data_IF_010948266177
#
_entry.id   IF_010948266177
#
_cell.length_a   1.000
_cell.length_b   1.000
_cell.length_c   1.000
_cell.angle_alpha   90.00
_cell.angle_beta   90.00
_cell.angle_gamma   90.00
#
_symmetry.space_group_name_H-M   'P 1'
#
loop_
_entity.id
_entity.type
_entity.pdbx_description
1 polymer ?
#
# COMPACT_ATOMS: atom_id res chain seq x y z
N UNK A 1 21.18 -3.42 -11.94
CA UNK A 1 19.95 -3.75 -12.55
C UNK A 1 20.16 -4.50 -14.19
N UNK A 2 20.64 -3.63 -15.08
CA UNK A 2 21.61 -3.94 -16.17
C UNK A 2 21.59 -5.31 -16.30
N UNK A 3 21.38 -6.78 -16.09
CA UNK A 3 21.24 -7.65 -16.19
C UNK A 3 19.81 -7.92 -16.69
N UNK A 4 18.80 -6.86 -16.61
CA UNK A 4 17.16 -7.34 -16.74
C UNK A 4 16.51 -7.85 -15.06
N UNK A 5 17.28 -7.75 -14.42
CA UNK A 5 16.72 -8.16 -13.15
C UNK A 5 14.95 -7.31 -12.52
N UNK A 6 13.46 -8.29 -12.47
CA UNK A 6 12.84 -7.30 -12.21
C UNK A 6 12.46 -7.49 -10.56
N UNK A 7 13.12 -8.68 -10.11
CA UNK A 7 12.86 -9.28 -9.08
C UNK A 7 13.85 -8.97 -7.96
N UNK A 8 14.46 -8.64 -6.98
CA UNK A 8 15.26 -8.36 -6.10
C UNK A 8 14.64 -9.27 -4.94
N UNK A 9 15.62 -10.46 -4.19
CA UNK A 9 15.29 -11.74 -3.71
C UNK A 9 16.16 -11.39 -2.48
N UNK A 10 15.92 -10.72 -1.37
CA UNK A 10 16.67 -9.94 -0.20
C UNK A 10 16.98 -10.55 1.08
N UNK A 11 17.10 -12.28 1.22
CA UNK A 11 17.00 -13.19 2.24
C UNK A 11 18.47 -12.73 3.08
N UNK A 12 18.43 -11.21 3.84
CA UNK A 12 19.78 -10.49 4.22
C UNK A 12 19.09 -9.69 4.87
N UNK A 13 19.70 -9.29 6.12
CA UNK A 13 19.35 -7.77 6.84
C UNK A 13 20.61 -7.83 8.18
N UNK A 14 20.05 -6.32 8.97
CA UNK A 14 21.28 -5.96 10.14
C UNK A 14 21.67 -5.09 9.75
N UNK A 15 22.15 -4.47 11.05
CA UNK A 15 22.73 -3.24 10.78
C UNK A 15 21.98 -1.86 10.91
N UNK A 16 22.60 -0.80 11.24
CA UNK A 16 22.11 0.48 10.80
C UNK A 16 21.33 0.64 9.40
N UNK A 17 20.35 1.45 9.44
CA UNK A 17 20.41 2.36 8.25
C UNK A 17 21.16 3.33 7.36
N UNK A 18 21.97 3.04 6.24
CA UNK A 18 22.44 3.16 5.47
C UNK A 18 21.93 4.09 4.47
N UNK A 19 22.34 5.34 4.00
CA UNK A 19 22.05 6.23 3.38
C UNK A 19 22.09 5.45 1.59
N UNK A 20 23.43 5.07 1.19
CA UNK A 20 23.72 4.72 0.17
C UNK A 20 22.39 3.53 -0.62
N UNK A 21 22.78 2.70 0.88
CA UNK A 21 21.33 1.21 0.32
C UNK A 21 20.11 2.10 -0.27
N UNK A 22 19.32 2.94 0.65
CA UNK A 22 18.47 3.61 0.47
C UNK A 22 18.58 4.02 -0.56
N UNK A 23 18.98 4.87 -1.22
CA UNK A 23 19.29 5.69 -2.63
C UNK A 23 19.38 4.18 -3.66
N UNK A 24 20.03 3.61 -3.63
CA UNK A 24 20.17 2.04 -4.29
C UNK A 24 18.69 1.51 -4.20
N UNK A 25 17.96 1.59 -3.49
CA UNK A 25 16.43 0.45 -3.14
C UNK A 25 15.86 1.57 -4.25
N UNK A 26 15.84 2.94 -3.96
CA UNK A 26 15.00 3.88 -5.15
C UNK A 26 15.33 4.01 -6.19
N UNK A 27 15.96 3.67 -6.62
CA UNK A 27 16.36 3.74 -7.88
C UNK A 27 16.09 2.29 -8.60
N UNK A 28 16.48 1.02 -7.62
CA UNK A 28 15.20 -0.04 -8.25
C UNK A 28 13.93 -0.09 -8.38
N UNK A 29 13.12 0.98 -7.53
CA UNK A 29 12.15 1.16 -7.52
C UNK A 29 11.63 2.36 -8.65
N UNK A 30 12.75 3.32 -9.33
CA UNK A 30 12.51 4.16 -10.54
C UNK A 30 12.56 3.09 -11.47
N UNK A 31 13.73 1.61 -11.67
CA UNK A 31 13.76 0.62 -12.90
C UNK A 31 12.45 -0.04 -12.41
N UNK A 32 11.78 0.29 -11.64
CA UNK A 32 10.16 -0.98 -11.72
C UNK A 32 10.66 -2.21 -11.21
N UNK A 33 11.34 -2.52 -10.05
CA UNK A 33 12.29 -3.70 -9.96
C UNK A 33 10.89 -3.52 -8.17
N UNK A 34 10.89 -5.23 -8.14
CA UNK A 34 10.80 -5.23 -6.44
C UNK A 34 11.57 -5.84 -5.59
N UNK A 35 11.58 -5.43 -4.67
CA UNK A 35 12.75 -5.49 -3.76
C UNK A 35 12.10 -6.09 -2.74
N UNK A 36 12.22 -7.28 -2.96
CA UNK A 36 11.21 -8.62 -2.11
C UNK A 36 12.49 -9.20 -0.11
N UNK A 37 12.15 -8.66 0.61
CA UNK A 37 13.24 -8.28 1.64
C UNK A 37 12.61 -9.51 3.26
N UNK A 38 13.74 -9.61 4.06
CA UNK A 38 13.64 -10.64 4.98
C UNK A 38 13.15 -9.65 6.14
N UNK A 39 11.80 -10.09 6.86
CA UNK A 39 11.87 -8.57 8.16
C UNK A 39 12.99 -8.98 9.08
N UNK A 40 13.97 -10.42 9.02
CA UNK A 40 14.36 -10.41 10.58
C UNK A 40 14.22 -11.53 11.43
N UNK A 41 15.37 -12.25 12.27
CA UNK A 41 14.88 -13.59 13.07
C UNK A 41 15.06 -13.41 13.88
N UNK A 42 14.70 -12.10 14.73
CA UNK A 42 15.26 -11.83 15.91
C UNK A 42 14.30 -11.60 17.17
N UNK A 43 12.92 -12.15 16.82
CA UNK A 43 11.68 -11.87 17.47
C UNK A 43 11.32 -10.50 17.85
N UNK A 44 11.43 -9.60 16.81
CA UNK A 44 11.72 -8.20 17.24
C UNK A 44 10.29 -7.56 16.25
N UNK A 45 10.11 -6.70 17.01
CA UNK A 45 9.03 -5.83 16.81
C UNK A 45 9.11 -4.75 15.84
N UNK A 46 9.37 -4.47 14.40
CA UNK A 46 9.72 -3.86 13.49
C UNK A 46 9.06 -2.51 13.60
N UNK A 47 7.44 -2.25 13.93
CA UNK A 47 7.15 -1.35 14.42
C UNK A 47 7.83 -0.32 15.48
N UNK A 48 8.84 -1.13 16.13
CA UNK A 48 9.64 -0.10 17.27
C UNK A 48 10.77 0.08 16.66
N UNK A 49 11.52 -1.17 16.15
CA UNK A 49 12.79 -0.88 15.81
C UNK A 49 12.96 -1.23 14.67
N UNK A 50 13.20 -0.78 13.95
CA UNK A 50 13.08 -1.28 12.59
C UNK A 50 14.48 -2.07 12.08
N UNK A 51 14.23 -3.60 11.22
CA UNK A 51 14.67 -3.87 10.65
C UNK A 51 15.16 -3.36 9.40
N UNK A 52 16.61 -3.52 8.72
CA UNK A 52 17.02 -3.16 7.73
C UNK A 52 17.65 -4.19 6.87
N UNK A 53 17.72 -4.09 5.76
CA UNK A 53 16.44 -3.03 4.63
C UNK A 53 15.65 -2.91 4.49
N UNK A 54 14.44 -3.86 5.07
CA UNK A 54 12.90 -4.06 4.98
C UNK A 54 11.93 -3.43 5.66
N UNK A 55 12.77 -2.78 6.12
CA UNK A 55 11.88 -1.19 7.06
C UNK A 55 12.40 0.38 6.68
N UNK A 56 12.90 0.24 5.11
CA UNK A 56 13.28 1.14 4.26
C UNK A 56 11.84 1.76 3.75
N UNK A 57 11.26 2.70 4.09
CA UNK A 57 9.94 3.76 3.45
C UNK A 57 10.26 4.11 1.70
N UNK A 58 10.54 2.98 1.25
CA UNK A 58 10.23 2.75 -0.54
C UNK A 58 9.21 1.74 -1.14
N UNK A 59 8.51 1.82 -2.33
CA UNK A 59 7.09 1.57 -2.09
C UNK A 59 7.58 0.38 -2.97
N UNK A 60 8.08 -0.28 -3.26
CA UNK A 60 8.35 -1.18 -4.12
C UNK A 60 9.17 -2.17 -2.64
N UNK A 61 9.70 -1.85 -1.79
CA UNK A 61 9.74 -2.85 -0.66
C UNK A 61 8.99 -3.70 -0.10
N UNK A 62 8.57 -5.16 -0.16
CA UNK A 62 7.57 -5.89 0.94
C UNK A 62 8.65 -6.74 1.90
N UNK A 63 8.09 -6.72 2.68
CA UNK A 63 8.68 -7.27 4.19
C UNK A 63 7.76 -8.34 4.44
N UNK A 64 9.04 -9.38 4.71
CA UNK A 64 8.32 -10.35 4.90
C UNK A 64 8.60 -11.32 6.09
N UNK A 65 7.39 -11.88 6.40
CA UNK A 65 7.84 -12.16 7.92
C UNK A 65 7.42 -14.31 7.36
N UNK A 66 8.22 -15.01 8.55
CA UNK A 66 8.20 -16.71 8.91
C UNK A 66 7.05 -17.17 9.41
N UNK A 67 6.40 -18.17 8.68
CA UNK A 67 5.51 -18.66 9.60
C UNK A 67 5.85 -20.23 9.36
N UNK A 68 5.24 -21.11 10.37
CA UNK A 68 5.68 -22.56 10.33
C UNK A 68 4.12 -23.11 9.53
N UNK A 69 3.98 -24.12 9.63
CA UNK A 69 2.81 -24.55 8.60
C UNK A 69 1.56 -25.42 9.64
N UNK A 70 1.20 -24.23 10.67
CA UNK A 70 0.08 -24.48 11.01
C UNK A 70 -0.37 -22.65 10.80
N UNK A 71 0.34 -21.53 10.16
CA UNK A 71 0.03 -20.38 9.90
C UNK A 71 0.28 -19.68 11.41
N UNK A 72 1.29 -20.29 11.76
CA UNK A 72 2.22 -19.58 13.48
C UNK A 72 3.17 -18.76 12.75
N UNK A 73 3.11 -17.50 13.20
CA UNK A 73 4.14 -16.35 13.36
C UNK A 73 5.35 -17.41 13.85
N UNK A 74 6.38 -17.73 13.10
CA UNK A 74 8.01 -18.74 13.59
C UNK A 74 8.23 -17.83 14.39
N UNK A 75 8.79 -18.47 16.00
CA UNK A 75 9.33 -17.68 17.37
C UNK A 75 10.60 -17.16 17.27
N UNK A 76 11.03 -17.16 16.11
CA UNK A 76 12.31 -15.80 15.61
C UNK A 76 12.18 -14.96 14.95
N UNK A 77 10.62 -15.42 13.96
CA UNK A 77 10.34 -14.28 13.22
C UNK A 77 9.99 -12.72 13.69
N UNK A 78 10.79 -11.84 13.32
CA UNK A 78 9.94 -10.38 13.52
C UNK A 78 9.00 -10.13 12.88
N UNK A 79 8.51 -8.90 13.12
CA UNK A 79 7.27 -9.06 12.96
C UNK A 79 6.31 -6.96 13.42
N UNK A 80 5.68 -6.74 12.62
CA UNK A 80 5.16 -5.80 12.57
C UNK A 80 3.62 -5.04 12.06
N UNK A 81 2.96 -4.42 12.22
CA UNK A 81 1.54 -4.60 11.83
C UNK A 81 1.26 -3.22 10.67
N UNK A 82 2.68 -2.16 10.81
CA UNK A 82 2.67 -1.48 9.79
C UNK A 82 4.06 -1.96 8.96
N UNK A 83 5.20 -2.59 9.28
CA UNK A 83 6.74 -2.44 8.91
C UNK A 83 6.36 -4.31 8.45
N UNK A 84 5.41 -5.05 8.69
CA UNK A 84 5.81 -6.26 7.75
C UNK A 84 4.47 -6.39 6.93
N UNK A 85 4.94 -6.20 5.99
CA UNK A 85 3.40 -6.48 4.80
C UNK A 85 2.58 -8.06 4.94
N UNK A 86 3.50 -8.99 4.75
CA UNK A 86 2.78 -10.67 4.53
C UNK A 86 3.66 -11.58 5.29
N UNK A 87 2.85 -12.84 5.38
CA UNK A 87 4.16 -13.78 5.82
C UNK A 87 4.24 -14.97 4.80
N UNK A 88 5.35 -15.62 4.97
CA UNK A 88 5.04 -17.03 3.94
C UNK A 88 6.33 -17.62 4.82
N UNK A 89 5.70 -19.50 3.79
CA UNK A 89 6.56 -20.50 5.45
C UNK A 89 8.09 -20.11 4.89
N UNK A 90 8.47 -20.62 6.42
CA UNK A 90 9.37 -19.83 6.91
C UNK A 90 10.26 -21.24 7.32
N UNK A 91 9.53 -22.18 8.28
CA UNK A 91 9.66 -23.00 9.10
C UNK A 91 10.04 -24.81 8.15
N UNK A 92 11.14 -25.37 8.41
CA UNK A 92 11.36 -26.46 8.19
C UNK A 92 11.87 -26.36 6.26
N UNK A 93 11.81 -25.32 5.80
CA UNK A 93 11.78 -24.76 4.18
C UNK A 93 12.80 -26.27 3.50
N UNK A 94 12.70 -26.92 3.13
CA UNK A 94 13.32 -28.22 2.08
C UNK A 94 13.56 -27.24 0.82
N UNK A 95 15.20 -27.12 0.34
CA UNK A 95 15.91 -26.78 -0.64
C UNK A 95 16.85 -27.32 -1.19
N UNK A 96 17.55 -26.97 -1.77
CA UNK A 96 19.19 -27.07 -2.41
C UNK A 96 19.79 -26.33 -1.63
N UNK A 97 20.91 -27.33 -1.53
CA UNK A 97 22.09 -27.16 -0.16
C UNK A 97 23.11 -27.34 -1.37
N UNK A 98 24.54 -26.77 -1.37
CA UNK A 98 25.94 -26.66 -2.01
C UNK A 98 26.39 -28.96 -1.65
N UNK A 99 26.93 -28.97 -2.61
CA UNK A 99 27.36 -30.48 -3.19
C UNK A 99 26.22 -31.10 -3.51
N UNK A 100 25.19 -30.98 -4.42
CA UNK A 100 23.95 -32.18 -4.76
C UNK A 100 23.13 -32.17 -3.23
N UNK A 101 23.25 -31.58 -2.20
CA UNK A 101 22.17 -31.76 -1.26
C UNK A 101 20.99 -30.68 -1.42
N UNK A 102 20.03 -31.72 -0.18
CA UNK A 102 18.67 -30.55 -0.44
C UNK A 102 18.93 -30.45 1.73
N UNK A 103 18.47 -29.79 1.82
CA UNK A 103 18.58 -29.49 3.41
C UNK A 103 17.01 -28.37 3.96
N UNK A 104 16.74 -28.87 5.32
CA UNK A 104 15.81 -28.18 5.52
C UNK A 104 16.32 -26.92 6.66
N UNK A 105 15.78 -25.86 6.37
CA UNK A 105 16.07 -24.91 6.54
C UNK A 105 15.15 -23.76 7.37
N UNK A 106 15.16 -22.46 8.38
CA UNK A 106 14.25 -21.49 8.86
C UNK A 106 14.48 -20.39 8.90
N UNK A 107 14.12 -19.43 8.79
CA UNK A 107 14.25 -18.36 8.71
C UNK A 107 13.47 -17.00 7.78
N UNK A 108 13.09 -15.67 8.35
CA UNK A 108 12.61 -14.89 7.35
C UNK A 108 13.21 -15.36 5.96
N UNK A 109 14.68 -15.38 5.86
CA UNK A 109 15.25 -15.17 4.63
C UNK A 109 14.58 -16.52 3.91
N UNK A 110 14.11 -17.81 4.59
CA UNK A 110 13.57 -18.90 3.19
C UNK A 110 12.01 -18.53 3.05
N UNK A 111 11.72 -17.31 3.72
CA UNK A 111 9.91 -16.87 3.45
C UNK A 111 10.13 -15.89 2.41
N UNK A 112 11.09 -14.92 2.29
CA UNK A 112 11.42 -13.79 1.31
C UNK A 112 11.47 -15.20 -0.43
N UNK A 113 12.32 -15.83 -0.57
CA UNK A 113 12.28 -16.67 -1.64
C UNK A 113 10.59 -16.95 -2.22
N UNK A 114 9.99 -17.82 -1.56
CA UNK A 114 8.15 -18.02 -1.55
C UNK A 114 7.57 -16.63 -2.03
N UNK A 115 8.39 -15.85 -1.69
CA UNK A 115 7.43 -14.19 -2.33
C UNK A 115 8.04 -14.27 -3.58
N UNK A 116 9.23 -13.97 -3.66
CA UNK A 116 9.81 -14.19 -5.03
C UNK A 116 9.47 -14.94 -6.31
N UNK A 117 9.42 -15.59 -5.64
CA UNK A 117 8.84 -16.99 -6.72
C UNK A 117 6.91 -17.03 -7.10
N UNK A 118 6.33 -16.12 -5.98
CA UNK A 118 4.66 -15.91 -6.85
C UNK A 118 4.84 -14.45 -7.28
N UNK A 119 5.92 -13.34 -6.97
CA UNK A 119 6.06 -12.90 -8.02
C UNK A 119 6.10 -12.58 -9.34
N UNK A 120 7.31 -13.52 -9.60
CA UNK A 120 7.75 -14.40 -10.29
C UNK A 120 7.04 -15.30 -11.31
N UNK A 121 6.02 -16.07 -10.80
CA UNK A 121 4.72 -16.50 -11.33
C UNK A 121 3.78 -15.70 -12.40
N UNK A 122 3.24 -14.44 -11.35
CA UNK A 122 2.91 -13.29 -11.60
C UNK A 122 3.23 -12.65 -12.79
N UNK A 123 4.09 -12.22 -12.96
CA UNK A 123 4.91 -11.83 -14.42
C UNK A 123 5.07 -13.05 -15.56
N UNK A 124 4.84 -14.41 -15.19
CA UNK A 124 4.96 -15.43 -16.15
C UNK A 124 3.69 -15.79 -16.52
N UNK A 125 2.77 -15.26 -15.95
CA UNK A 125 1.19 -15.36 -15.87
C UNK A 125 0.55 -14.56 -16.91
N UNK A 126 0.10 -14.95 -18.19
CA UNK A 126 -0.51 -14.38 -18.96
C UNK A 126 -1.35 -13.38 -18.90
N UNK A 127 -2.28 -13.20 -17.96
CA UNK A 127 -2.78 -12.18 -17.92
C UNK A 127 -2.20 -11.17 -16.92
N UNK A 128 -1.50 -11.48 -16.68
CA UNK A 128 -0.68 -10.41 -15.35
C UNK A 128 0.85 -9.86 -15.99
N UNK A 129 1.64 -10.79 -16.82
CA UNK A 129 2.68 -10.26 -17.47
C UNK A 129 3.37 -8.95 -17.36
N UNK A 130 1.89 -8.15 -18.13
CA UNK A 130 2.46 -6.61 -18.64
C UNK A 130 2.33 -5.93 -17.21
N UNK A 131 2.05 -6.34 -16.08
CA UNK A 131 1.55 -5.40 -14.47
C UNK A 131 3.02 -4.54 -14.24
N UNK A 132 3.11 -3.39 -13.79
CA UNK A 132 4.35 -2.80 -12.76
C UNK A 132 3.96 -3.33 -11.40
N UNK A 133 5.17 -3.38 -10.78
CA UNK A 133 5.47 -3.65 -9.60
C UNK A 133 4.71 -3.48 -8.75
N UNK A 134 3.98 -1.88 -8.70
CA UNK A 134 2.87 -2.07 -7.50
C UNK A 134 1.37 -2.93 -7.49
N UNK A 135 1.38 -3.17 -8.86
CA UNK A 135 0.02 -4.16 -9.67
C UNK A 135 0.20 -5.68 -8.83
N UNK A 136 1.81 -6.03 -9.15
CA UNK A 136 2.09 -6.97 -8.71
C UNK A 136 1.86 -6.96 -6.77
N UNK A 137 2.78 -6.31 -6.32
CA UNK A 137 2.39 -5.69 -4.76
C UNK A 137 0.61 -6.00 -4.63
N UNK A 138 -0.21 -5.37 -5.69
CA UNK A 138 -1.46 -5.45 -5.08
C UNK A 138 -2.20 -6.83 -5.38
N UNK A 139 -1.46 -7.40 -6.31
CA UNK A 139 -2.29 -9.04 -6.61
C UNK A 139 -1.74 -10.00 -5.37
N UNK A 140 -0.20 -10.15 -4.90
CA UNK A 140 0.16 -10.39 -3.77
C UNK A 140 -0.58 -10.24 -2.28
N UNK A 141 -1.17 -8.71 -2.22
CA UNK A 141 -1.46 -8.44 -1.00
C UNK A 141 -3.15 -8.85 -0.91
N UNK A 142 -3.65 -8.46 -2.20
CA UNK A 142 -5.45 -8.62 -2.55
C UNK A 142 -5.73 -10.18 -2.50
N UNK A 143 -4.57 -11.06 -2.84
CA UNK A 143 -5.39 -12.53 -2.91
C UNK A 143 -4.90 -13.36 -1.64
N UNK A 144 -3.53 -12.81 -1.16
CA UNK A 144 -3.04 -13.06 0.58
C UNK A 144 -4.25 -13.51 1.34
N UNK A 145 -3.91 -15.08 1.83
CA UNK A 145 -5.11 -15.91 2.80
C UNK A 145 -5.01 -14.48 4.06
N UNK A 146 -6.27 -14.32 5.37
CA UNK A 146 -6.40 -13.49 6.05
C UNK A 146 -6.37 -14.32 7.56
N UNK A 147 -5.15 -14.24 7.99
CA UNK A 147 -4.57 -15.29 9.40
C UNK A 147 -5.22 -14.67 10.47
N UNK A 148 -6.18 -14.78 11.35
CA UNK A 148 -6.87 -13.89 12.52
C UNK A 148 -5.63 -13.90 13.61
N UNK A 149 -4.80 -15.16 14.25
CA UNK A 149 -3.53 -15.07 14.61
C UNK A 149 -2.90 -13.95 14.27
N UNK A 150 -2.61 -13.58 12.97
CA UNK A 150 -1.38 -12.40 12.47
C UNK A 150 -1.81 -11.41 12.57
N UNK A 151 -3.22 -10.96 12.70
CA UNK A 151 -3.76 -9.62 12.09
C UNK A 151 -2.96 -8.54 13.49
N UNK A 152 -2.56 -9.04 14.54
CA UNK A 152 -1.32 -8.51 15.29
C UNK A 152 0.33 -8.31 14.53
N UNK A 153 0.44 -8.76 14.47
CA UNK A 153 1.78 -9.19 13.45
C UNK A 153 2.40 -8.99 12.34
N UNK A 154 1.04 -8.96 11.69
CA UNK A 154 1.54 -8.83 10.07
C UNK A 154 0.74 -7.56 9.63
N UNK A 155 0.96 -6.66 8.90
CA UNK A 155 -0.12 -5.66 7.76
C UNK A 155 -1.70 -6.59 7.41
N UNK A 156 -2.71 -6.56 8.18
CA UNK A 156 -3.56 -7.35 8.25
C UNK A 156 -4.10 -8.78 7.91
N UNK A 157 -2.62 -9.67 8.83
CA UNK A 157 -2.59 -10.78 8.98
C UNK A 157 -2.71 -11.42 7.62
N UNK A 158 -2.34 -11.10 6.47
CA UNK A 158 -1.98 -11.28 5.26
C UNK A 158 -0.82 -12.41 5.22
N UNK A 159 -1.29 -13.84 4.68
CA UNK A 159 -0.24 -15.08 4.55
C UNK A 159 -0.30 -15.21 2.96
N UNK A 160 0.99 -15.70 2.14
CA UNK A 160 1.11 -15.51 0.59
C UNK A 160 0.39 -17.02 0.25
N UNK A 161 -0.60 -16.62 -0.46
CA UNK A 161 -1.19 -17.97 -1.43
C UNK A 161 -1.53 -17.43 -3.15
N UNK A 162 -0.89 -18.08 -3.48
CA UNK A 162 -0.86 -18.09 -4.84
C UNK A 162 -1.82 -18.99 -5.85
N UNK A 163 -2.94 -19.60 -5.35
CA UNK A 163 -3.82 -20.43 -5.67
C UNK A 163 -4.93 -19.62 -6.88
N UNK A 164 -4.75 -18.23 -7.13
CA UNK A 164 -6.07 -17.45 -8.28
C UNK A 164 -5.12 -17.61 -9.14
N UNK A 165 -3.47 -18.23 -9.73
CA UNK A 165 -3.06 -18.21 -10.82
C UNK A 165 -3.11 -18.91 -11.30
N UNK A 166 -3.84 -20.40 -11.15
CA UNK A 166 -4.44 -21.15 -11.11
C UNK A 166 -5.56 -21.35 -11.52
N UNK A 167 -6.42 -20.42 -11.41
CA UNK A 167 -7.91 -20.30 -11.67
C UNK A 167 -7.86 -19.90 -13.04
N UNK A 168 -9.07 -20.17 -13.55
CA UNK A 168 -8.96 -19.77 -15.18
C UNK A 168 -9.25 -18.41 -15.26
N UNK A 169 -8.52 -17.44 -15.70
CA UNK A 169 -9.57 -16.06 -15.30
C UNK A 169 -10.29 -15.62 -16.34
N UNK A 170 -11.32 -15.61 -15.90
CA UNK A 170 -12.83 -14.72 -16.50
C UNK A 170 -12.29 -13.85 -17.49
N UNK A 171 -12.61 -14.55 -18.86
CA UNK A 171 -12.60 -14.35 -20.44
C UNK A 171 -12.54 -13.09 -20.49
N UNK A 172 -11.82 -11.91 -20.88
CA UNK A 172 -11.88 -10.67 -20.67
C UNK A 172 -12.33 -10.22 -22.42
N UNK A 173 -13.84 -10.01 -21.77
CA UNK A 173 -14.53 -9.12 -22.81
C UNK A 173 -14.24 -7.25 -22.75
N UNK A 174 -13.60 -7.18 -23.41
CA UNK A 174 -13.02 -5.36 -23.45
C UNK A 174 -14.24 -5.25 -23.90
N UNK A 175 -14.61 -4.09 -22.88
CA UNK A 175 -15.90 -2.92 -23.04
C UNK A 175 -15.53 -1.91 -24.27
N UNK A 176 -15.75 -2.58 -25.68
CA UNK A 176 -16.67 -1.35 -26.31
C UNK A 176 -18.10 -1.67 -25.55
N UNK A 177 -18.56 -0.15 -25.26
CA UNK A 177 -19.52 0.25 -24.96
C UNK A 177 -20.71 0.11 -26.17
N UNK A 178 -21.51 -0.78 -26.00
CA UNK A 178 -22.74 -0.37 -26.34
C UNK A 178 -23.68 -0.85 -25.03
N UNK A 179 -24.81 0.40 -24.98
CA UNK A 179 -25.87 0.06 -23.60
C UNK A 179 -26.16 -1.21 -23.31
N UNK A 180 -25.72 -1.97 -22.41
CA UNK A 180 -26.59 -2.95 -21.33
C UNK A 180 -27.67 -3.95 -21.47
N UNK A 181 -27.28 -4.89 -21.01
CA UNK A 181 -28.26 -5.43 -20.37
C UNK A 181 -27.57 -6.42 -19.12
N UNK A 182 -27.83 -6.29 -17.82
CA UNK A 182 -27.72 -7.31 -16.74
C UNK A 182 -26.60 -7.79 -16.38
N UNK A 183 -25.76 -7.61 -15.52
CA UNK A 183 -25.03 -8.07 -14.62
C UNK A 183 -24.86 -7.66 -12.84
N UNK A 184 -24.55 -8.27 -11.83
CA UNK A 184 -24.29 -8.70 -10.32
C UNK A 184 -22.84 -7.63 -10.39
N UNK A 185 -22.62 -6.78 -10.55
CA UNK A 185 -21.22 -6.43 -10.50
C UNK A 185 -21.30 -5.77 -8.81
N UNK A 186 -20.33 -6.62 -8.34
CA UNK A 186 -19.53 -6.44 -6.86
C UNK A 186 -19.21 -4.64 -6.38
N UNK A 187 -18.57 -5.06 -5.47
CA UNK A 187 -17.84 -3.84 -4.16
C UNK A 187 -16.48 -3.47 -5.72
N UNK A 188 -16.32 -2.33 -5.20
CA UNK A 188 -14.95 -2.29 -6.10
C UNK A 188 -13.64 -1.17 -4.66
N UNK A 189 -12.43 -1.61 -4.47
CA UNK A 189 -11.58 -0.30 -3.92
C UNK A 189 -10.15 0.16 -4.96
N UNK A 190 -10.38 1.43 -5.22
CA UNK A 190 -9.15 2.24 -6.06
C UNK A 190 -8.29 2.92 -4.90
N UNK A 191 -7.15 2.73 -5.65
CA UNK A 191 -5.65 3.81 -4.90
C UNK A 191 -5.30 4.64 -5.73
N UNK A 192 -5.52 6.20 -5.33
CA UNK A 192 -4.93 7.23 -5.63
C UNK A 192 -3.41 7.49 -5.41
N UNK A 193 -2.48 7.84 -5.83
CA UNK A 193 -1.03 8.42 -5.53
C UNK A 193 -0.74 9.48 -6.32
N UNK A 194 -0.28 10.80 -5.41
CA UNK A 194 -0.08 11.86 -5.59
C UNK A 194 1.68 12.22 -5.33
N UNK A 195 2.22 11.93 -6.61
CA UNK A 195 3.63 12.00 -6.35
C UNK A 195 4.50 13.53 -6.08
N UNK A 196 3.60 14.22 -6.49
CA UNK A 196 4.78 15.56 -6.16
C UNK A 196 4.22 16.09 -4.84
N UNK A 197 5.26 16.44 -3.97
CA UNK A 197 5.22 17.77 -2.87
C UNK A 197 4.14 18.98 -3.24
N UNK A 198 2.98 19.03 -2.64
CA UNK A 198 2.71 20.69 -3.04
C UNK A 198 3.13 21.17 -2.06
N UNK A 199 3.97 22.61 -2.17
CA UNK A 199 3.74 23.75 -1.10
C UNK A 199 2.21 24.09 -1.45
N UNK A 200 1.50 24.94 -0.27
CA UNK A 200 0.41 25.34 -0.15
C UNK A 200 0.63 26.99 0.99
N UNK A 201 0.67 27.79 0.17
CA UNK A 201 0.65 29.44 0.67
C UNK A 201 -1.39 29.91 0.94
N UNK A 202 -0.86 31.21 0.91
CA UNK A 202 -2.30 32.38 1.53
C UNK A 202 -3.48 31.98 0.47
N UNK A 203 -4.22 32.25 0.90
CA UNK A 203 -5.96 31.43 0.01
C UNK A 203 -5.28 30.15 -0.94
N UNK A 204 -6.85 29.69 -1.04
CA UNK A 204 -7.09 28.72 -0.39
C UNK A 204 -7.07 27.31 -1.43
N UNK A 205 -5.33 26.76 -1.47
CA UNK A 205 -5.62 25.45 -2.05
C UNK A 205 -6.15 24.67 -1.79
N UNK A 206 -6.59 23.89 -3.22
CA UNK A 206 -7.32 22.43 -2.84
C UNK A 206 -6.53 21.59 -3.68
N UNK A 207 -6.49 20.04 -3.20
CA UNK A 207 -6.17 18.75 -3.84
C UNK A 207 -7.14 18.43 -3.67
N UNK A 208 -7.84 17.96 -5.22
CA UNK A 208 -8.96 17.02 -5.87
C UNK A 208 -8.93 16.25 -6.92
N UNK A 209 -9.32 15.03 -6.78
CA UNK A 209 -10.05 13.59 -7.71
C UNK A 209 -10.92 13.90 -8.18
N UNK A 210 -11.59 13.65 -9.46
CA UNK A 210 -12.78 13.52 -9.65
C UNK A 210 -13.03 12.08 -9.89
N UNK A 211 -14.33 10.99 -9.36
CA UNK A 211 -14.41 9.58 -9.81
C UNK A 211 -15.97 9.73 -10.02
N UNK A 212 -16.74 8.72 -10.58
CA UNK A 212 -17.75 8.15 -11.64
C UNK A 212 -18.18 6.89 -11.16
N UNK A 213 -19.65 6.99 -10.54
CA UNK A 213 -20.15 6.11 -9.52
C UNK A 213 -21.71 5.77 -10.70
N UNK A 214 -21.37 4.53 -10.50
CA UNK A 214 -22.43 3.54 -11.87
C UNK A 214 -23.84 3.59 -11.37
N UNK A 215 -23.71 3.38 -9.86
CA UNK A 215 -25.12 3.49 -9.32
C UNK A 215 -25.07 4.33 -7.47
N UNK A 216 -26.06 3.97 -6.97
CA UNK A 216 -25.76 4.48 -5.18
C UNK A 216 -24.56 3.58 -5.16
N UNK A 217 -23.91 4.09 -4.24
CA UNK A 217 -22.76 3.13 -3.16
C UNK A 217 -22.32 4.01 -2.13
N UNK A 218 -22.03 3.39 -1.10
CA UNK A 218 -21.10 3.59 0.26
C UNK A 218 -20.01 3.52 0.45
N UNK A 219 -19.46 5.26 0.02
CA UNK A 219 -17.73 5.30 -0.06
C UNK A 219 -17.07 5.28 1.36
N UNK A 220 -16.65 4.35 1.28
CA UNK A 220 -15.25 4.61 2.93
C UNK A 220 -13.89 5.37 1.95
N UNK A 221 -13.34 6.17 2.53
CA UNK A 221 -12.09 6.92 2.06
C UNK A 221 -11.09 6.82 3.43
N UNK A 222 -9.84 6.30 2.76
CA UNK A 222 -8.56 6.14 3.70
C UNK A 222 -7.81 7.23 2.99
N UNK A 223 -7.46 8.37 3.78
CA UNK A 223 -6.12 8.80 2.90
C UNK A 223 -5.17 9.38 3.84
N UNK A 224 -4.16 8.96 3.78
CA UNK A 224 -3.06 8.85 4.14
C UNK A 224 -1.84 9.79 3.44
N UNK A 225 -1.51 10.91 4.04
CA UNK A 225 -0.61 11.98 4.19
C UNK A 225 0.00 12.36 5.24
N UNK A 226 1.42 13.01 4.81
CA UNK A 226 2.40 13.63 5.61
C UNK A 226 2.07 15.22 5.67
N UNK A 227 2.42 16.25 6.64
CA UNK A 227 2.26 17.35 6.78
C UNK A 227 3.23 18.57 7.36
N UNK A 228 4.45 19.21 6.90
CA UNK A 228 4.74 20.08 7.22
C UNK A 228 4.46 21.15 7.86
N UNK A 229 5.00 22.37 8.99
CA UNK A 229 4.22 23.85 8.62
C UNK A 229 4.86 24.59 9.06
N UNK A 230 5.40 26.07 8.18
CA UNK A 230 6.27 27.10 9.87
C UNK A 230 5.41 27.80 10.67
N UNK A 231 3.95 28.06 10.64
CA UNK A 231 3.16 28.75 11.65
C UNK A 231 2.22 27.59 12.10
N UNK A 232 1.84 27.72 13.65
CA UNK A 232 0.76 27.20 14.30
C UNK A 232 -0.65 27.01 13.57
N UNK A 233 -1.14 25.89 13.02
CA UNK A 233 -2.49 26.07 12.33
C UNK A 233 -2.95 24.99 12.88
N UNK A 234 -4.63 24.67 12.75
CA UNK A 234 -5.55 24.07 13.65
C UNK A 234 -6.64 23.27 12.22
N UNK A 235 -6.39 23.20 11.19
CA UNK A 235 -7.83 22.64 10.44
C UNK A 235 -7.15 22.13 8.84
N UNK A 236 -7.47 20.90 8.55
CA UNK A 236 -7.25 20.29 7.54
C UNK A 236 -9.19 19.80 7.52
N UNK A 237 -9.44 19.64 6.13
CA UNK A 237 -10.58 18.74 5.89
C UNK A 237 -10.64 17.89 4.66
N UNK A 238 -11.19 16.82 4.96
CA UNK A 238 -11.29 16.01 3.84
C UNK A 238 -12.76 15.67 3.56
N UNK A 239 -13.09 15.50 1.84
CA UNK A 239 -14.56 15.36 1.97
C UNK A 239 -15.04 14.66 0.47
N UNK A 240 -16.26 14.89 0.32
CA UNK A 240 -16.86 14.53 -1.22
C UNK A 240 -18.02 15.77 -1.30
N UNK A 241 -17.75 15.67 -2.68
CA UNK A 241 -18.59 17.25 -2.82
C UNK A 241 -19.00 16.60 -4.34
N UNK A 242 -20.28 17.54 -5.04
CA UNK A 242 -20.75 17.20 -6.85
C UNK A 242 -20.21 18.45 -7.30
N UNK A 243 -19.52 19.37 -7.47
CA UNK A 243 -19.78 20.56 -6.38
C UNK A 243 -19.04 21.69 -8.20
N UNK A 244 -19.89 22.83 -8.32
CA UNK A 244 -19.54 23.79 -9.32
C UNK A 244 -19.81 25.20 -8.94
N UNK A 245 -18.38 25.17 -9.28
CA UNK A 245 -17.22 26.95 -8.58
C UNK A 245 -17.76 27.12 -7.65
N UNK A 246 -17.48 27.14 -6.60
CA UNK A 246 -16.98 25.74 -5.93
C UNK A 246 -17.79 24.82 -5.81
N UNK A 247 -19.20 24.35 -5.67
CA UNK A 247 -20.15 26.12 -5.37
C UNK A 247 -19.94 26.80 -4.48
N UNK A 248 -20.64 26.11 -3.03
CA UNK A 248 -20.97 27.52 -1.96
C UNK A 248 -19.72 28.41 -1.44
N UNK A 249 -18.83 27.94 -0.91
CA UNK A 249 -17.76 28.30 -0.81
C UNK A 249 -16.42 27.04 0.06
N UNK A 250 -16.72 25.85 0.11
CA UNK A 250 -17.68 25.08 0.88
C UNK A 250 -17.96 24.03 0.54
N UNK A 251 -18.34 22.85 1.23
CA UNK A 251 -17.72 21.22 0.62
C UNK A 251 -19.68 21.11 1.66
N UNK A 252 -20.33 19.63 0.33
CA UNK A 252 -21.30 19.09 0.41
C UNK A 252 -21.41 18.29 1.90
N UNK A 253 -20.58 16.93 1.44
CA UNK A 253 -20.05 16.19 2.31
C UNK A 253 -18.83 15.81 3.16
N UNK A 254 -18.27 16.44 3.69
CA UNK A 254 -17.09 16.68 4.37
C UNK A 254 -16.61 16.33 5.96
N UNK A 255 -15.43 16.35 6.31
CA UNK A 255 -15.18 15.66 7.24
C UNK A 255 -14.13 16.23 8.12
N UNK A 256 -13.90 17.22 8.79
CA UNK A 256 -13.09 18.32 9.47
C UNK A 256 -12.29 17.54 10.54
N UNK A 257 -11.04 17.85 10.11
CA UNK A 257 -9.99 17.07 10.78
C UNK A 257 -9.35 18.35 11.76
N UNK A 258 -9.57 18.38 13.03
CA UNK A 258 -9.06 19.54 13.31
C UNK A 258 -7.45 18.97 14.34
N UNK A 259 -6.72 18.92 13.03
CA UNK A 259 -5.00 19.08 13.81
C UNK A 259 -4.47 19.95 14.29
N UNK A 260 -3.92 20.67 15.26
CA UNK A 260 -2.90 20.98 15.46
C UNK A 260 -1.26 20.85 15.32
N UNK A 261 -1.12 21.36 14.47
CA UNK A 261 0.29 21.16 13.67
C UNK A 261 1.28 22.98 14.17
N UNK A 262 2.09 22.58 14.82
CA UNK A 262 3.59 23.32 15.10
C UNK A 262 4.50 22.64 15.17
N UNK A 263 5.10 22.29 13.74
CA UNK A 263 6.32 21.72 13.66
C UNK A 263 6.80 22.27 12.22
N UNK A 264 8.61 21.83 12.74
CA UNK A 264 9.24 21.82 11.19
C UNK A 264 9.54 20.63 10.84
N UNK A 265 8.83 19.62 11.28
CA UNK A 265 8.82 18.51 10.46
C UNK A 265 7.25 17.79 10.17
N UNK A 266 7.41 16.82 9.44
CA UNK A 266 6.39 16.33 8.86
C UNK A 266 5.19 15.83 9.75
N UNK A 267 4.21 16.26 10.13
CA UNK A 267 3.16 15.45 10.90
C UNK A 267 2.11 14.36 10.17
N UNK A 268 2.37 13.31 10.23
CA UNK A 268 1.74 12.51 9.53
C UNK A 268 -0.46 12.87 9.96
N UNK A 269 -1.20 12.63 9.13
CA UNK A 269 -2.45 12.94 8.91
C UNK A 269 -3.22 11.20 8.40
N UNK A 270 -3.73 10.71 8.65
CA UNK A 270 -4.74 9.70 8.54
C UNK A 270 -6.08 10.53 9.03
N UNK A 271 -7.24 10.06 7.63
CA UNK A 271 -8.86 10.28 8.03
C UNK A 271 -9.48 8.92 7.13
N UNK A 272 -10.29 8.66 8.21
CA UNK A 272 -11.29 7.83 7.61
C UNK A 272 -12.47 8.26 7.50
N UNK A 273 -13.41 8.06 6.64
CA UNK A 273 -14.83 8.06 6.92
C UNK A 273 -15.50 6.96 5.59
N UNK A 274 -16.94 7.19 5.91
CA UNK A 274 -17.89 6.51 4.74
C UNK A 274 -19.24 7.26 4.67
N UNK A 275 -19.45 7.09 3.66
CA UNK A 275 -21.06 7.68 2.98
C UNK A 275 -21.70 7.16 1.96
N UNK A 276 -22.58 7.34 2.13
CA UNK A 276 -23.97 7.31 1.30
C UNK A 276 -23.83 7.92 -0.37
N UNK A 277 -23.57 7.49 -0.96
CA UNK A 277 -23.03 8.41 -2.40
C UNK A 277 -24.16 8.11 -3.37
N UNK A 278 -25.04 9.07 -4.33
CA UNK A 278 -26.05 8.65 -5.04
C UNK A 278 -24.96 8.47 -6.45
N UNK A 279 -25.43 7.74 -7.37
CA UNK A 279 -25.46 7.75 -9.03
C UNK A 279 -24.73 9.22 -9.27
N UNK A 280 -23.65 9.37 -9.92
CA UNK A 280 -23.37 10.79 -10.28
C UNK A 280 -21.85 10.29 -10.41
N UNK A 281 -21.18 11.65 -10.97
CA UNK A 281 -19.94 12.43 -11.07
C UNK A 281 -19.43 13.24 -9.71
N UNK A 282 -18.74 12.69 -9.10
CA UNK A 282 -18.66 13.37 -7.32
C UNK A 282 -16.57 13.93 -7.55
N UNK A 283 -16.32 14.54 -6.69
CA UNK A 283 -15.02 15.49 -6.24
C UNK A 283 -14.72 15.05 -5.41
N UNK A 284 -13.58 14.18 -4.88
CA UNK A 284 -13.05 14.12 -3.58
C UNK A 284 -12.00 14.60 -3.39
N UNK A 285 -11.90 15.69 -1.88
CA UNK A 285 -10.88 16.33 -1.99
C UNK A 285 -10.15 16.75 -0.38
N UNK A 286 -8.95 17.13 -0.74
CA UNK A 286 -8.13 17.83 0.50
C UNK A 286 -8.52 19.48 0.72
N UNK A 287 -8.52 19.83 2.23
CA UNK A 287 -8.30 21.53 1.83
C UNK A 287 -7.29 21.69 3.23
N UNK A 288 -6.06 22.76 2.97
CA UNK A 288 -5.49 23.24 4.51
C UNK A 288 -5.52 24.50 4.93
N UNK A 289 -6.00 24.67 5.85
CA UNK A 289 -6.36 26.43 6.17
C UNK A 289 -5.38 26.91 6.72
N UNK A 290 -4.15 27.51 5.96
CA UNK A 290 -3.04 28.45 6.41
C UNK A 290 -3.72 29.49 7.09
N UNK A 291 -2.73 30.12 8.34
CA UNK A 291 -2.95 31.65 8.67
C UNK A 291 -2.46 32.23 8.04
N UNK A 292 -2.37 33.77 8.22
CA UNK A 292 -1.68 35.09 7.49
C UNK A 292 -0.41 34.83 7.21
N UNK A 293 0.95 34.85 6.36
CA UNK A 293 1.99 34.84 6.41
C UNK A 293 2.11 32.89 6.83
N UNK A 294 1.62 32.41 6.80
CA UNK A 294 1.93 30.92 7.19
C UNK A 294 2.41 30.08 5.81
N UNK A 295 3.10 28.68 6.06
CA UNK A 295 3.54 28.21 4.68
C UNK A 295 3.34 26.97 5.20
N UNK A 296 2.48 25.79 4.62
CA UNK A 296 2.04 24.23 4.88
C UNK A 296 3.04 23.73 3.23
N UNK A 297 3.84 22.44 3.84
CA UNK A 297 4.55 21.36 2.73
C UNK A 297 3.91 20.60 2.95
N UNK A 298 3.06 19.63 1.66
CA UNK A 298 2.32 18.32 1.72
C UNK A 298 3.66 17.49 1.40
N UNK A 299 3.97 16.63 1.81
CA UNK A 299 4.81 15.67 1.27
C UNK A 299 3.72 14.81 0.00
N UNK A 300 4.70 14.54 -1.13
CA UNK A 300 4.43 13.89 -2.09
C UNK A 300 4.66 12.20 -1.80
N UNK A 301 4.17 11.78 -2.64
CA UNK A 301 3.94 9.49 -1.81
C UNK A 301 2.52 9.65 -1.32
N UNK A 302 1.83 10.22 -0.69
CA UNK A 302 0.84 9.91 0.00
C UNK A 302 -0.23 9.03 -0.73
N UNK A 303 -1.08 8.27 -0.08
CA UNK A 303 -2.01 7.61 -0.74
C UNK A 303 -3.44 7.74 0.05
N UNK A 304 -4.36 7.56 -1.41
CA UNK A 304 -5.77 7.78 -1.08
C UNK A 304 -6.51 6.36 -1.25
N UNK A 305 -7.11 5.81 -0.53
CA UNK A 305 -7.92 4.32 -0.97
C UNK A 305 -9.39 4.56 -0.69
N UNK A 306 -9.74 4.38 -2.19
CA UNK A 306 -11.28 4.85 -1.82
C UNK A 306 -11.62 2.93 -2.13
N UNK A 307 -12.73 2.98 -1.36
CA UNK A 307 -13.47 1.76 -0.94
C UNK A 307 -15.58 1.78 -1.33
N UNK A 308 -15.63 1.28 -2.56
CA UNK A 308 -16.86 1.44 -2.89
C UNK A 308 -17.42 0.04 -2.97
N UNK A 309 -18.42 0.21 -1.87
CA UNK A 309 -19.50 -1.13 -1.34
C UNK A 309 -21.30 -0.58 -2.15
N UNK A 310 -21.36 -1.18 -2.78
CA UNK A 310 -23.19 -1.05 -3.13
C UNK A 310 -23.61 -0.98 -2.33
N UNK A 311 -24.87 -0.23 -2.08
CA UNK A 311 -26.22 0.00 -1.45
C UNK A 311 -27.04 -1.35 -1.63
N UNK A 312 -27.87 -2.13 -0.83
CA UNK A 312 -28.83 -2.83 -1.29
C UNK A 312 -30.16 -2.22 -1.28
#
# INVERSE_FOLDING_TARGET
MDKGARILSNSWGGGSPVRELFEAIQEAQRQRALFIAAAGNESNNNDRNRTFPAGYPVANVVSVAAIDSNDRLASFSNYGVKEVDIAASGVNIHSTYPSDRYKSLNGTSMATPHVSGAAALIWRHPAYKDKRFDEVIRLLYGNADVVDGLRSRVAGGRVLNVSFLGQTAPTPTSPTVPVASGEKMAAFSTSFYYDQAKSIRQDSDIASIKVKLGREMLLTIRANTSIKSRRRFQHVSTGFTDDPNISGRGWKHSVRVVTTIASDQFVPLASTYSVRMPKGEHEIFWRVRVPRGGEVQIQGGGTMIVEALPIE
#
